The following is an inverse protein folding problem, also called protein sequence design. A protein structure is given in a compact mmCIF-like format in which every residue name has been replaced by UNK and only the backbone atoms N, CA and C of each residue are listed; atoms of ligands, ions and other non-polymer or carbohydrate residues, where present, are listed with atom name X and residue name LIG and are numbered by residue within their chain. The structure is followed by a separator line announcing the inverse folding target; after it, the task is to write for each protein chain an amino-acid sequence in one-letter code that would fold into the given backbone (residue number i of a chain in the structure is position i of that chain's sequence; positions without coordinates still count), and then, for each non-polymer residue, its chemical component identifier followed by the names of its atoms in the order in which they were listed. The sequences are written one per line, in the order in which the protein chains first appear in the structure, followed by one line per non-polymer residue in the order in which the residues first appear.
data_IF_324191824187
#
_entry.id   IF_324191824187
#
_cell.length_a   1.000
_cell.length_b   1.000
_cell.length_c   1.000
_cell.angle_alpha   90.00
_cell.angle_beta   90.00
_cell.angle_gamma   90.00
#
_symmetry.space_group_name_H-M   'P 1'
#
loop_
_entity.id
_entity.type
_entity.pdbx_description
1 polymer ?
#
# COMPACT_ATOMS: atom_id res chain seq x y z
N UNK A 1 -19.75 11.34 -34.34
CA UNK A 1 -19.17 9.79 -34.60
C UNK A 1 -18.26 9.58 -35.05
N UNK A 2 -16.58 9.02 -34.69
CA UNK A 2 -15.70 8.76 -35.41
C UNK A 2 -14.62 8.10 -34.46
N UNK A 3 -15.29 7.33 -33.82
CA UNK A 3 -13.78 6.60 -32.48
C UNK A 3 -14.03 5.14 -32.67
N UNK A 4 -14.41 4.44 -33.82
CA UNK A 4 -14.31 3.59 -34.08
C UNK A 4 -13.24 2.52 -34.99
N UNK A 5 -12.19 3.39 -35.60
CA UNK A 5 -11.18 2.76 -36.64
C UNK A 5 -10.41 2.42 -36.45
N UNK A 6 -10.12 1.69 -35.12
CA UNK A 6 -8.73 1.11 -34.63
C UNK A 6 -9.78 0.11 -33.35
N UNK A 7 -10.93 -0.29 -33.33
CA UNK A 7 -10.93 -1.95 -32.65
C UNK A 7 -10.53 -2.61 -33.22
N UNK A 8 -9.73 -3.28 -31.99
CA UNK A 8 -8.91 -4.59 -32.46
C UNK A 8 -7.48 -4.60 -32.68
N UNK A 9 -7.25 -3.41 -33.35
CA UNK A 9 -5.72 -3.48 -33.10
C UNK A 9 -4.78 -3.06 -32.60
N UNK A 10 -3.32 -3.09 -32.28
CA UNK A 10 -2.45 -3.55 -30.97
C UNK A 10 -2.12 -1.89 -30.67
N UNK A 11 -2.11 -1.82 -29.67
CA UNK A 11 -1.58 -0.39 -28.95
C UNK A 11 -0.13 -0.27 -29.52
N UNK A 12 0.30 1.06 -29.59
CA UNK A 12 1.50 1.56 -30.29
C UNK A 12 2.08 2.46 -28.68
N UNK A 13 3.22 2.45 -28.83
CA UNK A 13 4.48 3.04 -28.11
C UNK A 13 3.42 4.38 -27.73
N UNK A 14 3.20 5.14 -28.64
CA UNK A 14 2.52 6.69 -28.47
C UNK A 14 1.54 6.71 -27.80
N UNK A 15 0.58 5.69 -28.26
CA UNK A 15 -0.44 5.84 -27.94
C UNK A 15 -0.34 5.68 -26.20
N UNK A 16 0.06 4.70 -25.52
CA UNK A 16 0.69 4.06 -24.63
C UNK A 16 0.52 5.08 -23.62
N UNK A 17 1.69 6.27 -24.07
CA UNK A 17 2.80 6.99 -23.22
C UNK A 17 1.57 8.29 -23.06
N UNK A 18 0.80 8.09 -24.05
CA UNK A 18 -0.54 9.40 -24.01
C UNK A 18 -1.38 8.74 -22.53
N UNK A 19 -1.53 7.36 -22.61
CA UNK A 19 -2.70 6.95 -21.69
C UNK A 19 -2.48 6.70 -20.18
N UNK A 20 -1.01 6.64 -20.34
CA UNK A 20 -0.10 6.44 -18.80
C UNK A 20 -0.36 7.72 -18.55
N UNK A 21 0.75 8.95 -18.70
CA UNK A 21 0.71 10.37 -18.24
C UNK A 21 -0.74 10.12 -18.08
N UNK A 22 -1.89 10.77 -18.67
CA UNK A 22 -2.89 10.83 -18.42
C UNK A 22 -3.44 10.39 -16.83
N UNK A 23 -3.39 8.67 -16.73
CA UNK A 23 -3.68 8.23 -15.66
C UNK A 23 -3.15 8.80 -14.29
N UNK A 24 -1.85 8.64 -14.32
CA UNK A 24 -0.74 9.22 -13.21
C UNK A 24 -1.25 10.70 -13.23
N UNK A 25 -1.63 11.59 -13.93
CA UNK A 25 -2.39 12.68 -13.44
C UNK A 25 -3.52 12.47 -13.10
N UNK A 26 -4.41 11.82 -13.42
CA UNK A 26 -5.88 11.90 -12.15
C UNK A 26 -5.58 10.73 -11.03
N UNK A 27 -4.46 10.00 -10.84
CA UNK A 27 -3.86 9.67 -9.91
C UNK A 27 -3.38 10.72 -8.83
N UNK A 28 -2.66 11.73 -9.64
CA UNK A 28 -2.14 12.92 -8.51
C UNK A 28 -2.74 13.23 -8.00
N UNK A 29 -4.23 14.25 -8.82
CA UNK A 29 -5.39 14.54 -7.92
C UNK A 29 -6.55 13.72 -7.11
N UNK A 30 -6.56 12.12 -7.00
CA UNK A 30 -6.93 11.37 -6.22
C UNK A 30 -5.97 11.57 -5.01
N UNK A 31 -5.03 11.67 -5.20
CA UNK A 31 -3.68 11.91 -3.89
C UNK A 31 -4.21 12.64 -3.62
N UNK A 32 -3.77 13.96 -3.94
CA UNK A 32 -3.96 15.37 -3.15
C UNK A 32 -5.97 15.57 -3.04
N UNK A 33 -7.00 14.44 -2.86
CA UNK A 33 -8.08 15.07 -2.87
C UNK A 33 -8.54 15.96 -3.99
N UNK A 34 -7.82 16.34 -4.95
CA UNK A 34 -8.61 17.37 -5.77
C UNK A 34 -9.48 16.57 -6.90
N UNK A 35 -10.90 17.42 -6.89
CA UNK A 35 -11.65 16.75 -7.46
C UNK A 35 -11.31 16.54 -9.06
N UNK A 36 -11.66 15.39 -9.88
CA UNK A 36 -11.46 14.64 -11.21
C UNK A 36 -12.91 14.57 -11.60
N UNK A 37 -12.85 14.95 -13.16
CA UNK A 37 -13.83 14.01 -14.28
C UNK A 37 -13.55 12.76 -14.91
N UNK A 38 -13.40 11.64 -14.82
CA UNK A 38 -13.29 10.86 -14.87
C UNK A 38 -13.96 10.90 -16.89
N UNK A 39 -14.76 11.23 -17.25
CA UNK A 39 -15.61 11.14 -18.65
C UNK A 39 -14.78 12.48 -19.66
N UNK A 40 -14.34 13.41 -18.63
CA UNK A 40 -13.60 14.68 -19.33
C UNK A 40 -12.24 13.95 -19.55
N UNK A 41 -11.45 13.08 -18.74
CA UNK A 41 -9.90 12.15 -19.03
C UNK A 41 -9.86 11.30 -20.40
N UNK A 42 -11.18 10.54 -20.83
CA UNK A 42 -11.35 9.57 -21.38
C UNK A 42 -11.45 10.60 -22.98
N UNK A 43 -12.33 11.20 -22.26
CA UNK A 43 -12.56 12.32 -24.00
C UNK A 43 -11.45 12.83 -24.34
N UNK A 44 -10.76 13.62 -23.90
CA UNK A 44 -9.77 14.12 -24.09
C UNK A 44 -8.18 12.99 -24.78
N UNK A 45 -8.15 11.63 -24.03
CA UNK A 45 -7.87 10.57 -24.39
C UNK A 45 -8.04 10.23 -25.72
N UNK A 46 -9.49 10.11 -26.01
CA UNK A 46 -10.27 9.52 -26.78
C UNK A 46 -10.09 10.47 -28.31
N UNK A 47 -10.14 11.82 -27.85
CA UNK A 47 -9.44 12.54 -28.81
C UNK A 47 -8.25 12.67 -29.90
N UNK A 48 -7.27 12.21 -28.54
CA UNK A 48 -5.66 11.95 -29.34
C UNK A 48 -5.46 11.13 -29.70
N UNK A 49 -5.97 9.53 -29.13
CA UNK A 49 -5.57 8.61 -29.84
C UNK A 49 -6.33 8.07 -31.01
N UNK A 50 -7.53 8.20 -30.93
CA UNK A 50 -8.56 7.81 -32.05
C UNK A 50 -9.11 6.39 -31.10
N UNK A 51 -9.02 6.33 -30.03
CA UNK A 51 -9.46 4.76 -29.42
C UNK A 51 -10.80 5.13 -28.73
N UNK A 52 -11.51 4.38 -29.35
CA UNK A 52 -13.42 3.96 -28.12
C UNK A 52 -12.81 4.12 -26.45
N UNK A 53 -14.11 5.16 -26.30
CA UNK A 53 -13.82 5.36 -25.04
C UNK A 53 -14.05 3.90 -23.89
N UNK A 54 -14.37 2.91 -24.40
CA UNK A 54 -14.32 1.65 -23.67
C UNK A 54 -12.77 1.10 -23.78
N UNK A 55 -12.18 1.24 -24.72
CA UNK A 55 -10.94 0.58 -24.84
C UNK A 55 -10.18 1.17 -23.95
N UNK A 56 -9.70 2.81 -23.92
CA UNK A 56 -9.65 3.81 -23.16
C UNK A 56 -10.02 3.00 -21.44
N UNK A 57 -10.88 3.50 -21.28
CA UNK A 57 -11.48 2.49 -19.76
C UNK A 57 -10.79 0.96 -19.45
N UNK A 58 -11.01 0.07 -20.34
CA UNK A 58 -10.38 -0.86 -20.11
C UNK A 58 -8.86 -1.04 -19.89
N UNK A 59 -7.91 0.10 -20.27
CA UNK A 59 -6.51 0.20 -20.35
C UNK A 59 -6.55 0.69 -19.33
N UNK A 60 -7.06 1.91 -18.46
CA UNK A 60 -7.08 2.45 -17.49
C UNK A 60 -7.20 1.56 -16.48
N UNK A 61 -8.37 0.25 -16.54
CA UNK A 61 -8.05 -1.09 -15.38
C UNK A 61 -6.72 -1.35 -15.62
N UNK A 62 -6.19 -2.10 -16.66
CA UNK A 62 -5.09 -2.57 -16.76
C UNK A 62 -3.93 -1.83 -16.37
N UNK A 63 -4.07 -0.39 -16.16
CA UNK A 63 -2.75 0.21 -15.89
C UNK A 63 -3.23 -0.35 -13.98
N UNK A 64 -4.52 -0.05 -13.35
CA UNK A 64 -3.86 -0.25 -12.24
C UNK A 64 -3.93 -1.35 -11.96
N UNK A 65 -4.29 -2.59 -12.80
CA UNK A 65 -3.62 -3.71 -12.91
C UNK A 65 -2.28 -4.29 -12.43
N UNK A 66 -1.22 -3.73 -12.78
CA UNK A 66 0.29 -3.07 -13.02
C UNK A 66 0.71 -2.41 -12.12
N UNK A 67 -0.06 -1.60 -11.65
CA UNK A 67 0.00 -0.58 -9.73
C UNK A 67 -0.19 -1.24 -9.27
N UNK A 68 -1.03 -1.85 -8.89
CA UNK A 68 -1.42 -3.39 -7.97
C UNK A 68 -0.14 -3.95 -7.55
N UNK A 69 0.39 -4.86 -8.68
CA UNK A 69 1.46 -5.70 -8.48
C UNK A 69 2.78 -4.60 -8.10
N UNK A 70 2.73 -3.84 -8.74
CA UNK A 70 3.91 -3.32 -7.89
C UNK A 70 3.87 -2.60 -6.75
N UNK A 71 2.72 -2.68 -5.97
CA UNK A 71 2.80 -2.10 -4.56
C UNK A 71 2.00 -0.55 -4.62
N UNK A 72 1.87 0.04 -5.89
CA UNK A 72 1.60 1.29 -6.07
C UNK A 72 0.10 1.90 -5.92
N UNK A 73 -0.15 2.80 -5.34
CA UNK A 73 -1.38 3.36 -5.17
C UNK A 73 -2.42 3.54 -6.61
N UNK A 74 -3.54 2.85 -6.77
CA UNK A 74 -4.23 3.05 -8.21
C UNK A 74 -5.21 3.92 -7.91
N UNK A 75 -6.18 4.16 -8.99
CA UNK A 75 -7.95 5.16 -9.05
C UNK A 75 -9.01 3.76 -8.96
N UNK A 76 -9.13 4.16 -7.19
CA UNK A 76 -10.12 3.25 -6.88
C UNK A 76 -11.35 2.92 -7.83
N UNK A 77 -11.91 3.62 -9.02
CA UNK A 77 -12.85 3.31 -9.90
C UNK A 77 -12.24 3.13 -10.81
N UNK A 78 -11.08 2.66 -11.11
CA UNK A 78 -10.65 2.00 -11.90
C UNK A 78 -10.01 0.59 -11.35
N UNK A 79 -10.89 -0.47 -10.86
CA UNK A 79 -10.74 -1.77 -10.79
C UNK A 79 -9.70 -2.32 -11.28
N UNK A 80 -8.51 -3.63 -10.76
CA UNK A 80 -7.81 -4.07 -11.54
C UNK A 80 -8.28 -4.92 -12.03
N UNK A 81 -7.95 -4.70 -13.78
CA UNK A 81 -8.18 -6.52 -15.12
C UNK A 81 -6.64 -6.48 -15.62
N UNK A 82 -6.62 -7.69 -15.08
CA UNK A 82 -5.24 -8.20 -15.30
C UNK A 82 -5.50 -8.84 -16.92
N UNK A 83 -5.72 -8.68 -17.81
CA UNK A 83 -5.80 -8.52 -19.56
C UNK A 83 -4.38 -7.46 -20.16
N UNK A 84 -3.40 -7.83 -19.46
CA UNK A 84 -2.18 -6.51 -20.34
C UNK A 84 -1.63 -7.18 -21.41
N UNK A 85 -0.84 -6.36 -22.27
CA UNK A 85 0.15 -6.76 -23.01
C UNK A 85 1.56 -6.25 -22.54
N UNK A 86 2.58 -7.13 -22.93
CA UNK A 86 3.83 -6.55 -22.26
C UNK A 86 4.12 -4.99 -22.73
N UNK A 87 4.03 -4.68 -23.77
CA UNK A 87 4.25 -3.26 -24.59
C UNK A 87 3.75 -1.95 -23.45
N UNK A 88 2.99 -2.04 -22.67
CA UNK A 88 2.00 -1.91 -21.56
C UNK A 88 3.12 -1.42 -20.37
N UNK A 89 4.00 -2.59 -19.91
CA UNK A 89 4.82 -2.44 -19.04
C UNK A 89 6.17 -1.70 -18.87
N UNK A 90 6.53 -1.62 -20.43
CA UNK A 90 7.54 -0.65 -21.18
C UNK A 90 7.24 0.85 -20.77
N UNK A 91 5.86 1.30 -21.26
CA UNK A 91 5.40 2.88 -21.12
C UNK A 91 4.89 3.10 -19.89
N UNK A 92 4.76 2.21 -19.12
CA UNK A 92 4.68 2.28 -17.12
C UNK A 92 6.03 2.27 -16.70
N UNK A 93 7.02 1.54 -17.32
CA UNK A 93 8.68 1.56 -16.52
C UNK A 93 9.00 3.26 -17.42
N UNK A 94 9.09 3.54 -18.53
CA UNK A 94 9.38 5.00 -19.15
C UNK A 94 8.67 5.92 -18.19
N UNK A 95 7.37 5.85 -17.96
CA UNK A 95 6.70 6.93 -17.06
C UNK A 95 7.28 6.86 -15.34
N UNK A 96 7.66 5.82 -14.98
CA UNK A 96 8.11 5.65 -13.80
C UNK A 96 9.50 5.77 -13.52
N UNK A 97 10.16 5.41 -14.29
CA UNK A 97 11.80 6.21 -13.94
C UNK A 97 11.79 7.63 -14.62
N UNK A 98 11.29 8.34 -15.61
CA UNK A 98 11.12 9.56 -15.72
C UNK A 98 10.75 10.24 -14.61
N UNK A 99 9.84 10.03 -13.77
CA UNK A 99 9.16 10.69 -12.58
C UNK A 99 9.13 9.94 -11.27
N UNK A 100 10.56 9.53 -11.02
CA UNK A 100 11.31 8.53 -10.03
C UNK A 100 10.54 9.56 -8.51
N UNK A 101 11.13 10.69 -8.29
CA UNK A 101 10.27 11.48 -7.06
C UNK A 101 9.41 11.39 -7.18
N UNK A 102 8.15 11.27 -7.49
CA UNK A 102 6.85 11.68 -7.94
C UNK A 102 6.12 10.25 -7.49
N UNK A 103 6.56 9.74 -8.10
CA UNK A 103 5.94 8.22 -8.08
C UNK A 103 6.80 7.22 -6.54
N UNK A 104 8.04 8.00 -5.95
CA UNK A 104 8.62 7.50 -4.71
C UNK A 104 7.98 8.65 -3.52
N UNK A 105 7.51 10.19 -3.62
CA UNK A 105 6.95 11.15 -2.98
C UNK A 105 5.86 10.50 -3.16
N UNK A 106 5.65 9.57 -2.62
CA UNK A 106 3.70 9.33 -2.16
C UNK A 106 4.11 10.01 -0.75
N UNK A 107 3.52 11.38 -0.77
CA UNK A 107 3.78 12.48 0.38
C UNK A 107 2.63 11.81 1.33
N UNK A 108 3.16 11.52 2.57
CA UNK A 108 2.03 10.86 3.49
C UNK A 108 0.80 12.05 3.34
N UNK A 109 -0.16 11.62 2.91
CA UNK A 109 -1.01 12.31 3.01
C UNK A 109 -1.89 12.68 4.36
N UNK A 110 -1.77 14.24 4.65
CA UNK A 110 -2.79 14.43 6.28
C UNK A 110 -3.64 13.35 6.06
N UNK A 111 -2.85 12.63 7.30
CA UNK A 111 -3.43 11.53 8.46
C UNK A 111 -4.79 12.09 8.30
N UNK A 112 -6.14 11.05 7.95
CA UNK A 112 -7.64 11.47 7.95
C UNK A 112 -7.59 11.62 9.37
N UNK A 113 -8.19 12.21 10.11
CA UNK A 113 -9.34 12.25 11.11
C UNK A 113 -9.76 11.08 10.79
N UNK A 114 -9.81 9.68 11.35
CA UNK A 114 -10.83 8.90 11.45
C UNK A 114 -11.68 9.18 11.85
N UNK A 115 -12.94 9.68 11.35
CA UNK A 115 -14.24 10.26 11.95
C UNK A 115 -14.50 8.83 13.49
N UNK A 116 -14.31 7.24 13.22
CA UNK A 116 -15.09 6.42 13.49
C UNK A 116 -13.95 5.18 13.68
N UNK A 117 -12.80 5.63 14.98
CA UNK A 117 -11.75 4.23 14.56
C UNK A 117 -12.03 2.42 14.40
N UNK A 118 -13.19 2.58 14.98
CA UNK A 118 -13.73 1.00 14.74
C UNK A 118 -14.16 0.76 12.96
N UNK A 119 -13.92 1.89 11.68
CA UNK A 119 -14.52 1.68 10.55
C UNK A 119 -13.16 1.26 9.83
N UNK A 120 -11.95 1.24 10.57
CA UNK A 120 -10.35 1.21 9.69
C UNK A 120 -9.86 -0.62 10.07
N UNK A 121 -11.01 -0.95 10.99
CA UNK A 121 -10.41 -2.16 11.33
C UNK A 121 -10.73 -3.19 10.12
N UNK A 122 -10.13 -4.20 9.37
CA UNK A 122 -10.76 -4.94 8.65
C UNK A 122 -10.35 -6.71 8.95
N UNK A 123 -11.13 -7.69 8.52
CA UNK A 123 -10.40 -8.83 8.70
C UNK A 123 -9.07 -8.95 7.78
N UNK A 124 -8.31 -9.75 8.39
CA UNK A 124 -7.34 -10.14 7.81
C UNK A 124 -7.94 -11.13 6.09
N UNK A 125 -6.79 -10.75 5.18
CA UNK A 125 -7.39 -11.50 3.83
C UNK A 125 -7.01 -12.52 4.14
N UNK A 126 -8.07 -14.05 3.19
CA UNK A 126 -7.88 -15.06 3.18
C UNK A 126 -6.58 -14.82 1.71
N UNK A 127 -5.87 -16.24 2.34
CA UNK A 127 -4.59 -16.77 1.35
C UNK A 127 -5.58 -17.16 0.54
N UNK A 128 -5.26 -16.78 -0.89
CA UNK A 128 -5.74 -17.59 -2.27
C UNK A 128 -4.84 -18.09 -2.88
N UNK A 129 -4.76 -19.15 -3.51
CA UNK A 129 -3.88 -19.58 -4.25
C UNK A 129 -2.64 -18.80 -5.03
N UNK A 130 -1.49 -19.56 -4.71
CA UNK A 130 -0.53 -18.37 -5.28
C UNK A 130 -1.09 -18.05 -6.67
N UNK A 131 -1.11 -16.47 -7.23
CA UNK A 131 -0.97 -16.04 -8.24
C UNK A 131 -0.09 -17.19 -9.31
N UNK A 132 -1.27 -16.86 -10.36
CA UNK A 132 -0.44 -17.73 -11.50
C UNK A 132 1.03 -16.83 -11.74
N UNK A 133 1.73 -17.50 -12.28
CA UNK A 133 3.37 -17.41 -12.76
C UNK A 133 3.14 -16.17 -13.45
N UNK A 134 3.91 -14.67 -13.04
CA UNK A 134 3.84 -13.37 -13.32
C UNK A 134 4.67 -13.65 -14.86
N UNK A 135 4.19 -12.94 -16.09
CA UNK A 135 5.16 -12.50 -17.08
C UNK A 135 6.04 -12.42 -16.75
N UNK A 136 6.87 -12.92 -17.80
CA UNK A 136 8.62 -12.15 -17.57
C UNK A 136 8.67 -10.71 -17.71
N UNK A 137 8.12 -10.19 -18.33
CA UNK A 137 7.90 -8.57 -18.29
C UNK A 137 7.29 -7.93 -17.30
N UNK A 138 6.64 -8.11 -16.79
CA UNK A 138 6.05 -8.42 -15.44
C UNK A 138 6.77 -8.25 -14.10
N UNK A 139 7.74 -9.36 -14.23
CA UNK A 139 8.46 -9.74 -13.25
C UNK A 139 9.22 -9.07 -12.94
N UNK A 140 9.97 -8.84 -14.65
CA UNK A 140 11.40 -7.28 -14.47
C UNK A 140 10.58 -6.34 -14.05
N UNK A 141 9.34 -5.47 -13.99
CA UNK A 141 9.26 -4.29 -13.88
C UNK A 141 8.88 -4.25 -12.48
N UNK A 142 8.46 -5.02 -11.84
CA UNK A 142 8.05 -5.54 -10.08
C UNK A 142 9.47 -5.91 -9.42
N UNK A 143 10.41 -6.46 -10.08
CA UNK A 143 12.07 -6.55 -9.08
C UNK A 143 12.27 -5.38 -9.61
N UNK A 144 12.63 -4.12 -10.48
CA UNK A 144 12.92 -2.68 -10.87
C UNK A 144 12.22 -2.10 -10.04
N UNK A 145 11.15 -2.35 -9.25
CA UNK A 145 10.05 -1.35 -8.67
C UNK A 145 9.58 -1.73 -7.26
N UNK A 146 10.42 -2.79 -6.37
CA UNK A 146 10.27 -4.09 -5.63
C UNK A 146 9.54 -2.79 -4.86
N UNK A 147 8.10 -2.82 -4.52
CA UNK A 147 7.14 -2.61 -3.23
C UNK A 147 7.56 -2.95 -1.61
N UNK A 148 8.01 -4.21 -1.46
CA UNK A 148 8.61 -4.55 -0.41
C UNK A 148 9.66 -3.88 -0.17
N UNK A 149 11.01 -3.46 -0.70
CA UNK A 149 12.20 -2.79 -0.06
C UNK A 149 12.03 -1.24 -0.08
N UNK A 150 11.07 -0.85 -1.61
CA UNK A 150 10.50 0.76 -1.27
C UNK A 150 9.73 1.07 0.07
N UNK A 151 8.78 -0.19 0.58
CA UNK A 151 8.02 0.66 1.49
C UNK A 151 9.10 0.60 2.78
N UNK A 152 10.03 -0.68 2.72
CA UNK A 152 11.04 -0.64 4.14
C UNK A 152 11.82 0.83 3.80
N UNK A 153 12.10 1.23 2.94
CA UNK A 153 13.29 2.19 2.91
C UNK A 153 12.90 3.76 3.26
N UNK A 154 11.22 3.50 3.18
CA UNK A 154 10.44 4.60 3.50
C UNK A 154 10.34 4.91 5.14
N UNK A 155 11.11 5.62 5.55
CA UNK A 155 11.22 6.11 7.03
C UNK A 155 9.43 6.90 7.36
N UNK A 156 9.60 8.07 6.36
CA UNK A 156 8.64 9.06 6.44
C UNK A 156 6.69 8.21 6.51
N UNK A 157 6.73 7.04 5.60
CA UNK A 157 5.65 6.05 5.41
C UNK A 157 5.65 5.50 6.77
N UNK A 158 6.80 4.48 7.31
CA UNK A 158 6.97 3.96 8.33
C UNK A 158 6.02 5.00 9.56
N UNK A 159 6.75 6.55 9.87
CA UNK A 159 6.31 7.23 10.88
C UNK A 159 5.17 7.45 10.44
N UNK A 160 4.68 7.56 9.42
CA UNK A 160 2.97 8.49 9.34
C UNK A 160 2.03 7.45 9.96
N UNK A 161 2.51 6.04 9.49
CA UNK A 161 1.47 4.98 9.75
C UNK A 161 1.44 4.62 11.28
N UNK A 162 2.91 4.77 12.00
CA UNK A 162 2.93 4.68 13.34
C UNK A 162 1.86 5.77 14.04
N UNK A 163 2.04 6.90 13.46
CA UNK A 163 1.28 8.18 13.95
C UNK A 163 -0.22 7.61 13.88
N UNK A 164 -0.47 7.19 13.04
CA UNK A 164 -1.85 7.10 12.61
C UNK A 164 -2.50 5.61 13.85
N UNK A 165 -1.63 4.83 14.31
CA UNK A 165 -1.92 3.80 15.04
C UNK A 165 -2.06 4.19 16.56
N UNK A 166 -1.01 5.09 16.63
CA UNK A 166 -0.92 5.80 18.10
C UNK A 166 -2.37 6.51 18.15
N UNK A 167 -2.60 7.72 16.99
CA UNK A 167 -4.05 7.99 17.69
C UNK A 167 -5.12 7.08 17.42
N UNK A 168 -5.47 6.70 16.36
CA UNK A 168 -6.40 5.15 16.63
C UNK A 168 -6.10 4.87 18.28
N UNK A 169 -5.43 4.56 18.81
CA UNK A 169 -5.60 3.42 19.67
C UNK A 169 -5.91 4.30 20.63
N UNK A 170 -5.38 5.94 20.62
CA UNK A 170 -5.73 7.07 22.11
C UNK A 170 -7.23 7.25 21.84
N UNK A 171 -7.83 7.33 20.54
CA UNK A 171 -9.41 7.46 20.70
C UNK A 171 -10.14 6.25 20.76
N UNK A 172 -9.68 4.83 20.82
CA UNK A 172 -10.28 3.70 20.96
C UNK A 172 -10.79 3.53 22.39
N UNK A 173 -9.35 4.00 23.07
CA UNK A 173 -9.38 4.14 24.75
C UNK A 173 -10.90 5.36 25.63
N UNK A 174 -9.88 6.30 24.61
CA UNK A 174 -11.27 7.19 25.14
C UNK A 174 -12.74 7.60 24.87
N UNK A 175 -12.83 6.26 23.75
CA UNK A 175 -14.64 5.84 23.60
C UNK A 175 -14.75 5.15 24.45
N UNK A 176 -13.89 4.02 25.21
CA UNK A 176 -14.26 3.14 26.18
C UNK A 176 -14.01 3.63 27.76
N UNK A 177 -13.87 5.27 28.03
CA UNK A 177 -14.32 6.29 29.34
C UNK A 177 -12.64 5.87 29.88
N UNK A 178 -11.67 5.24 28.89
CA UNK A 178 -10.37 4.92 29.19
C UNK A 178 -9.43 5.88 28.89
N UNK A 179 -9.44 7.60 29.59
CA UNK A 179 -8.84 8.86 28.92
C UNK A 179 -7.72 8.75 30.12
N UNK A 180 -7.75 8.10 30.88
CA UNK A 180 -6.68 7.61 32.00
C UNK A 180 -5.42 6.78 31.40
N UNK A 181 -5.98 5.73 30.61
CA UNK A 181 -4.70 4.78 29.79
C UNK A 181 -4.72 5.72 28.33
N UNK A 182 -5.33 6.06 27.79
CA UNK A 182 -4.96 6.74 26.72
C UNK A 182 -3.78 7.74 26.67
N UNK A 183 -3.62 8.39 27.69
CA UNK A 183 -2.92 9.56 28.16
C UNK A 183 -1.35 8.60 28.49
N UNK A 184 -1.66 7.73 28.53
CA UNK A 184 -0.42 6.27 28.94
C UNK A 184 0.33 5.66 27.82
N UNK A 185 -0.05 5.68 26.65
CA UNK A 185 0.19 5.50 25.17
C UNK A 185 1.64 6.00 25.22
N UNK A 186 2.06 5.04 24.55
CA UNK A 186 4.00 5.61 23.99
C UNK A 186 4.15 5.21 23.03
N UNK A 187 5.15 6.07 21.94
CA UNK A 187 5.19 5.75 20.64
C UNK A 187 7.22 5.33 20.83
N UNK A 188 7.01 4.54 21.31
CA UNK A 188 8.34 3.35 21.69
C UNK A 188 9.38 3.20 20.89
N UNK A 189 9.67 3.18 19.68
CA UNK A 189 10.54 3.49 18.62
C UNK A 189 11.00 4.77 18.24
N UNK A 190 9.90 5.64 18.67
CA UNK A 190 10.21 7.12 18.19
C UNK A 190 11.23 7.61 19.94
N UNK A 191 10.68 7.34 21.21
CA UNK A 191 11.04 7.59 22.16
C UNK A 191 12.39 6.87 22.92
N UNK A 192 12.43 5.80 22.43
CA UNK A 192 13.25 4.84 23.28
C UNK A 192 14.56 4.07 21.91
N UNK A 193 13.99 4.44 20.48
CA UNK A 193 14.54 3.23 19.50
C UNK A 193 13.90 2.08 19.32
N UNK A 194 14.45 1.94 17.94
CA UNK A 194 13.84 0.40 17.40
C UNK A 194 14.35 -1.19 18.15
N UNK A 195 14.79 -1.14 19.26
CA UNK A 195 15.41 -2.21 19.68
C UNK A 195 14.05 -2.72 20.83
N UNK A 196 13.17 -2.42 21.11
CA UNK A 196 12.15 -2.76 21.98
C UNK A 196 11.24 -4.33 21.54
N UNK A 197 11.55 -4.42 20.08
CA UNK A 197 11.05 -5.14 19.30
C UNK A 197 9.11 -5.04 18.92
N UNK A 198 8.81 -3.21 19.03
CA UNK A 198 7.52 -3.22 18.96
C UNK A 198 7.48 -1.63 18.82
N UNK A 199 6.61 -0.68 18.29
CA UNK A 199 6.68 0.48 18.10
C UNK A 199 6.21 1.03 18.96
N UNK A 200 4.75 0.84 19.53
CA UNK A 200 3.39 1.60 20.23
C UNK A 200 2.91 0.80 21.50
N UNK A 201 3.48 1.39 22.62
CA UNK A 201 3.08 0.78 23.95
C UNK A 201 1.36 1.42 24.24
N UNK A 202 0.35 0.42 24.14
CA UNK A 202 -0.99 0.37 24.45
C UNK A 202 -1.62 -0.37 25.24
N UNK A 203 -2.77 -0.49 25.56
CA UNK A 203 -3.44 -0.90 26.96
C UNK A 203 -5.02 -1.67 26.46
N UNK A 204 -5.41 -2.67 26.77
CA UNK A 204 -6.78 -2.80 26.84
C UNK A 204 -7.53 -2.09 27.87
N UNK A 205 -8.81 -2.11 27.66
CA UNK A 205 -9.78 -1.50 28.48
C UNK A 205 -9.74 -2.16 29.83
N UNK A 206 -9.72 -3.10 30.34
CA UNK A 206 -9.20 -3.57 31.36
C UNK A 206 -7.55 -3.24 32.09
N UNK A 207 -6.51 -2.13 31.18
CA UNK A 207 -5.22 -2.01 31.90
C UNK A 207 -4.23 -2.98 31.20
N UNK A 208 -4.24 -4.17 31.01
CA UNK A 208 -3.42 -4.95 30.53
C UNK A 208 -2.59 -4.50 29.39
N UNK A 209 -1.11 -4.01 29.31
CA UNK A 209 -0.43 -3.35 28.33
C UNK A 209 -0.84 -4.59 26.90
N UNK A 210 -0.74 -3.52 25.95
CA UNK A 210 -0.38 -4.27 24.71
C UNK A 210 0.51 -3.56 23.84
N UNK A 211 1.68 -4.47 23.12
CA UNK A 211 2.69 -4.20 22.13
C UNK A 211 2.20 -4.37 20.71
N UNK A 212 2.25 -3.04 20.37
CA UNK A 212 1.84 -3.07 18.78
C UNK A 212 3.22 -2.73 18.03
N UNK A 213 3.07 -3.50 16.72
CA UNK A 213 4.58 -3.34 15.50
C UNK A 213 3.31 -3.06 14.63
N UNK A 214 3.96 -1.74 14.06
CA UNK A 214 2.96 -1.06 12.98
C UNK A 214 3.98 -1.49 11.88
N UNK A 215 3.12 -2.40 10.56
CA UNK A 215 4.03 -1.99 9.22
C UNK A 215 3.03 -1.50 8.08
N UNK A 216 3.28 -0.34 7.82
CA UNK A 216 3.03 0.50 6.86
C UNK A 216 2.80 -0.03 5.17
N UNK A 217 1.72 0.20 4.34
CA UNK A 217 1.94 0.06 2.67
C UNK A 217 1.29 0.72 2.50
N UNK A 218 1.29 1.55 0.71
CA UNK A 218 0.58 2.27 0.39
C UNK A 218 -0.38 1.48 -0.41
N UNK A 219 0.34 -0.19 -1.09
CA UNK A 219 -0.37 -1.02 -1.35
C UNK A 219 -1.52 -1.43 -1.12
N UNK A 220 -1.58 -3.05 -1.90
CA UNK A 220 -2.57 -4.08 -1.18
C UNK A 220 -2.75 -4.48 0.26
N UNK A 221 -3.67 -4.78 0.62
CA UNK A 221 -3.70 -5.85 2.05
C UNK A 221 -2.26 -7.23 2.32
N UNK A 222 -2.31 -7.73 0.90
CA UNK A 222 -1.21 -8.71 0.52
C UNK A 222 0.37 -8.23 0.12
N UNK A 223 0.39 -7.14 0.07
CA UNK A 223 1.97 -7.03 -0.24
C UNK A 223 3.05 -7.28 1.02
N UNK A 224 3.73 -7.95 0.94
CA UNK A 224 5.03 -8.39 1.76
C UNK A 224 5.11 -7.03 2.55
N UNK A 225 6.25 -7.40 3.68
CA UNK A 225 6.47 -6.94 4.46
C UNK A 225 7.46 -7.63 5.48
N UNK A 226 8.82 -7.15 5.79
CA UNK A 226 9.56 -7.21 6.64
C UNK A 226 9.29 -7.55 7.83
N UNK A 227 10.20 -8.60 8.83
CA UNK A 227 9.79 -8.55 10.23
C UNK A 227 11.36 -8.38 10.68
N UNK A 228 11.76 -7.55 11.69
CA UNK A 228 13.16 -7.92 12.23
C UNK A 228 13.36 -9.37 12.94
N UNK A 229 14.56 -9.48 13.23
CA UNK A 229 14.51 -10.73 14.55
C UNK A 229 14.05 -10.81 15.64
N UNK A 230 14.92 -9.01 15.68
CA UNK A 230 14.19 -8.95 17.47
C UNK A 230 12.14 -9.09 17.60
N UNK A 231 11.55 -8.46 17.06
CA UNK A 231 9.97 -7.97 16.79
C UNK A 231 9.71 -9.55 16.57
N UNK A 232 10.64 -10.83 15.70
CA UNK A 232 10.18 -12.21 15.82
C UNK A 232 10.71 -12.69 17.36
N UNK A 233 11.51 -12.04 17.62
CA UNK A 233 11.77 -12.76 19.25
C UNK A 233 10.69 -12.48 20.20
N UNK A 234 10.39 -10.86 20.44
CA UNK A 234 9.65 -10.54 21.09
C UNK A 234 8.41 -11.20 21.20
N UNK A 235 7.48 -11.22 19.82
CA UNK A 235 6.25 -11.51 20.00
C UNK A 235 5.91 -12.75 20.03
N UNK A 236 7.41 -13.84 20.17
CA UNK A 236 6.93 -15.29 20.49
C UNK A 236 6.97 -15.30 22.29
N UNK A 237 7.92 -14.49 23.01
CA UNK A 237 8.35 -13.75 24.18
C UNK A 237 6.93 -13.36 25.29
N UNK A 238 6.37 -12.63 24.18
CA UNK A 238 4.89 -11.65 24.67
C UNK A 238 3.95 -11.82 24.57
N UNK A 239 3.61 -12.92 23.47
CA UNK A 239 2.38 -13.43 22.87
C UNK A 239 1.31 -13.01 23.49
N UNK A 240 1.04 -12.86 24.87
CA UNK A 240 -0.14 -12.65 25.08
C UNK A 240 -0.82 -10.90 25.08
N UNK A 241 0.31 -10.30 25.02
CA UNK A 241 1.03 -9.07 25.04
C UNK A 241 1.06 -7.75 23.16
N UNK A 242 1.59 -8.78 22.61
CA UNK A 242 2.00 -8.37 21.14
C UNK A 242 1.17 -8.92 19.82
N UNK A 243 0.89 -7.97 19.50
CA UNK A 243 -0.06 -7.80 18.05
C UNK A 243 0.85 -6.99 16.92
N UNK A 244 0.33 -7.90 15.33
CA UNK A 244 1.49 -6.92 14.67
C UNK A 244 0.02 -5.97 13.94
N UNK A 245 0.24 -4.63 13.67
CA UNK A 245 -1.03 -3.76 12.67
C UNK A 245 -0.43 -3.46 11.76
N UNK A 246 -1.01 -4.43 10.46
CA UNK A 246 -0.78 -3.87 8.85
C UNK A 246 -1.66 -2.75 8.76
N UNK A 247 -1.43 -1.90 8.11
CA UNK A 247 -1.64 -0.54 7.74
C UNK A 247 -1.37 -0.50 6.27
N UNK A 248 -2.75 -0.71 5.69
CA UNK A 248 -2.26 -0.66 4.21
C UNK A 248 -3.38 -0.15 3.46
N UNK A 249 -2.96 0.64 2.27
CA UNK A 249 -4.03 1.69 1.36
C UNK A 249 -3.51 3.38 2.35
N UNK A 250 -2.29 3.21 2.77
CA UNK A 250 -2.74 3.98 3.75
C UNK A 250 -2.67 5.52 3.26
N UNK A 251 -1.78 5.90 2.19
CA UNK A 251 -2.26 7.19 1.22
C UNK A 251 -3.31 7.21 1.08
N UNK A 252 -4.75 6.86 0.79
CA UNK A 252 -5.76 6.67 0.47
C UNK A 252 -6.73 6.33 1.33
N UNK A 253 -7.57 5.61 1.86
CA UNK A 253 -8.29 5.12 2.58
C UNK A 253 -8.10 3.97 3.38
N UNK A 254 -6.87 4.61 4.32
CA UNK A 254 -5.61 3.37 5.28
C UNK A 254 -6.96 2.16 5.94
N UNK A 255 -6.82 1.06 5.43
CA UNK A 255 -7.48 -0.18 6.70
C UNK A 255 -6.75 -1.06 7.18
N UNK A 256 -6.50 -1.44 8.64
CA UNK A 256 -5.65 -1.96 9.52
C UNK A 256 -6.36 -3.61 9.89
N UNK A 257 -5.49 -4.42 9.29
CA UNK A 257 -6.02 -6.07 10.08
C UNK A 257 -4.71 -6.08 11.02
N UNK A 258 -4.99 -7.25 11.98
CA UNK A 258 -4.54 -7.20 13.26
C UNK A 258 -3.72 -9.10 13.10
N UNK A 259 -2.79 -9.32 13.40
CA UNK A 259 -2.23 -10.37 13.39
C UNK A 259 -1.64 -11.06 15.26
N UNK A 260 -1.87 -11.62 15.47
CA UNK A 260 -1.50 -12.13 16.99
C UNK A 260 -0.83 -13.27 16.97
N UNK A 261 0.38 -13.58 17.81
CA UNK A 261 1.33 -14.76 17.92
C UNK A 261 0.58 -16.09 18.35
N UNK A 262 0.78 -16.95 17.68
CA UNK A 262 2.09 -17.37 16.92
C UNK A 262 2.04 -17.23 15.70
N UNK A 263 3.14 -16.34 15.29
CA UNK A 263 3.01 -15.75 13.83
C UNK A 263 3.16 -16.44 12.95
N UNK A 264 3.71 -17.89 12.74
CA UNK A 264 3.74 -18.76 11.85
C UNK A 264 2.71 -19.43 11.84
N UNK A 265 1.23 -18.87 12.38
CA UNK A 265 -0.06 -19.52 12.27
C UNK A 265 -0.72 -19.28 11.13
N UNK A 266 -0.42 -17.26 11.04
CA UNK A 266 -0.99 -16.52 10.00
C UNK A 266 -0.12 -16.17 8.97
N UNK A 267 1.35 -15.82 9.36
CA UNK A 267 2.40 -15.83 8.11
C UNK A 267 3.52 -16.55 7.80
N UNK A 268 3.69 -16.59 6.53
CA UNK A 268 4.60 -17.16 6.15
C UNK A 268 5.71 -16.33 5.84
N UNK A 269 6.81 -17.19 7.26
CA UNK A 269 7.94 -15.90 6.81
C UNK A 269 9.33 -17.20 6.35
N UNK A 270 9.88 -16.69 5.53
CA UNK A 270 11.02 -16.74 5.17
C UNK A 270 12.28 -15.60 5.50
N UNK A 271 13.43 -16.32 5.51
CA UNK A 271 14.31 -15.52 5.68
C UNK A 271 15.32 -15.03 4.92
N UNK A 272 15.48 -13.54 4.85
CA UNK A 272 15.88 -12.75 4.16
C UNK A 272 17.09 -12.48 4.01
N UNK A 273 17.67 -12.20 5.29
CA UNK A 273 19.09 -11.51 5.34
C UNK A 273 20.33 -12.43 6.75
N UNK A 274 21.38 -12.23 6.34
CA UNK A 274 22.39 -12.94 7.12
C UNK A 274 23.42 -12.40 7.97
N UNK A 275 23.67 -12.54 9.54
CA UNK A 275 24.57 -12.08 10.08
C UNK A 275 25.71 -12.83 10.63
N UNK A 276 26.70 -12.11 9.46
CA UNK A 276 27.90 -12.72 9.61
C UNK A 276 29.30 -11.73 10.79
N UNK A 277 29.99 -12.50 11.51
CA UNK A 277 31.24 -12.61 12.29
C UNK A 277 32.56 -12.61 11.92
N UNK A 278 33.52 -12.48 12.35
CA UNK A 278 34.75 -12.96 12.41
C UNK A 278 35.00 -14.13 13.09
N UNK A 279 35.57 -15.20 12.98
CA UNK A 279 35.56 -16.39 13.73
C UNK A 279 36.74 -16.11 14.12
#
# INVERSE_FOLDING_TARGET
MAYDSKAGSDWTDDELDVIVADYFSMLGQELARHPYVKSHHNAAVAGAIGRSRGSIEFKYQNISAVLHELGLPWIFGYKPAVNFQNALFDAIDRHLTGNRDEAYRQAPTRVLHVAEPQSVFVPMPQAEDPPSKRSAGLERLVRKFDPVERDFRNRELGKGGEQFVLDIERQRLIDQDRSDLARKIRWVSMEDGDGAGYDILSFEPTGTEMLIEVKTANGAAKTPFFLTRTEVEVAEERKDAWQLYRVHRFAQTPQIFTVNPPLAAALRLDPESWRAAIR
#
